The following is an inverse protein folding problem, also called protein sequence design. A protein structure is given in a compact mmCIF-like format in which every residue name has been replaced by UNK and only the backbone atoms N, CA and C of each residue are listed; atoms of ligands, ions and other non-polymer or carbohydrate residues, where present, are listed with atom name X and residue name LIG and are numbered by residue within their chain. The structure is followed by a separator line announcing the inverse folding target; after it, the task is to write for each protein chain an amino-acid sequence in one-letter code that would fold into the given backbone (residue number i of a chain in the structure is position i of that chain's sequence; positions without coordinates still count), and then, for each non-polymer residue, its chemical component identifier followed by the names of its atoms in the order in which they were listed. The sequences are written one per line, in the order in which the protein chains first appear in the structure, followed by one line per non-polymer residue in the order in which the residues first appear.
data_IF_310949652628
#
_entry.id   IF_310949652628
#
_cell.length_a   1.000
_cell.length_b   1.000
_cell.length_c   1.000
_cell.angle_alpha   90.00
_cell.angle_beta   90.00
_cell.angle_gamma   90.00
#
_symmetry.space_group_name_H-M   'P 1'
#
loop_
_entity.id
_entity.type
_entity.pdbx_description
1 polymer ?
#
# COMPACT_ATOMS: atom_id res chain seq x y z
N UNK A 1 10.26 -29.27 17.44
CA UNK A 1 8.85 -29.27 16.42
C UNK A 1 8.04 -27.60 17.54
N UNK A 2 8.55 -26.63 17.55
CA UNK A 2 7.94 -25.79 18.01
C UNK A 2 8.74 -24.20 17.80
N UNK A 3 9.77 -24.20 17.43
CA UNK A 3 10.14 -22.72 16.96
C UNK A 3 9.64 -22.29 15.36
N UNK A 4 9.24 -23.30 14.62
CA UNK A 4 8.98 -23.09 13.29
C UNK A 4 7.50 -22.84 13.24
N UNK A 5 6.79 -23.03 14.11
CA UNK A 5 5.32 -23.05 14.03
C UNK A 5 5.25 -21.38 14.38
N UNK A 6 5.94 -21.04 15.53
CA UNK A 6 5.74 -19.46 16.31
C UNK A 6 6.40 -19.05 15.05
N UNK A 7 7.36 -19.23 14.31
CA UNK A 7 7.72 -17.85 13.20
C UNK A 7 6.51 -18.00 12.26
N UNK A 8 5.73 -19.21 11.77
CA UNK A 8 5.11 -19.29 10.68
C UNK A 8 3.95 -18.44 11.57
N UNK A 9 3.60 -18.33 12.64
CA UNK A 9 2.24 -18.17 13.09
C UNK A 9 2.63 -15.84 12.95
N UNK A 10 3.93 -15.76 13.45
CA UNK A 10 4.50 -14.52 13.46
C UNK A 10 4.27 -13.61 11.66
N UNK A 11 4.53 -14.53 11.03
CA UNK A 11 4.88 -13.94 9.50
C UNK A 11 3.14 -14.22 8.90
N UNK A 12 2.18 -14.75 9.20
CA UNK A 12 0.72 -14.59 8.66
C UNK A 12 0.78 -13.25 9.54
N UNK A 13 0.98 -12.65 10.53
CA UNK A 13 0.25 -12.00 11.42
C UNK A 13 0.61 -10.35 10.96
N UNK A 14 2.20 -10.87 10.33
CA UNK A 14 2.72 -9.31 9.61
C UNK A 14 2.22 -9.49 7.87
N UNK A 15 2.15 -10.49 7.27
CA UNK A 15 1.45 -10.53 6.00
C UNK A 15 0.06 -9.73 5.75
N UNK A 16 -1.18 -10.24 7.17
CA UNK A 16 -2.61 -9.55 7.46
C UNK A 16 -2.35 -8.06 7.97
N UNK A 17 -1.40 -8.27 8.53
CA UNK A 17 -1.31 -6.32 9.45
C UNK A 17 -1.21 -5.20 7.85
N UNK A 18 0.07 -5.79 6.94
CA UNK A 18 0.91 -4.84 6.04
C UNK A 18 -0.59 -5.18 4.70
N UNK A 19 -1.02 -6.41 4.61
CA UNK A 19 -2.15 -6.05 3.71
C UNK A 19 -3.09 -5.06 4.06
N UNK A 20 -3.48 -5.65 5.10
CA UNK A 20 -4.98 -4.10 5.80
C UNK A 20 -4.26 -2.78 5.44
N UNK A 21 -2.98 -2.50 5.87
CA UNK A 21 -2.17 -1.17 5.44
C UNK A 21 -2.30 -0.94 4.37
N UNK A 22 -2.36 -1.60 3.40
CA UNK A 22 -2.50 -1.69 1.88
C UNK A 22 -3.53 -1.20 1.11
N UNK A 23 -4.06 -2.19 1.54
CA UNK A 23 -5.72 -1.68 1.37
C UNK A 23 -6.43 -0.19 1.87
N UNK A 24 -6.47 0.06 3.09
CA UNK A 24 -6.72 1.02 3.78
C UNK A 24 -5.50 2.40 2.93
N UNK A 25 -4.58 2.47 2.32
CA UNK A 25 -4.28 3.35 1.46
C UNK A 25 -4.98 3.21 0.88
N UNK A 26 -4.84 2.60 -0.26
CA UNK A 26 -5.69 2.45 -1.89
C UNK A 26 -7.05 3.19 -1.55
N UNK A 27 -7.94 2.56 -0.51
CA UNK A 27 -9.12 3.23 0.00
C UNK A 27 -8.66 4.73 -0.03
N UNK A 28 -8.23 4.94 0.49
CA UNK A 28 -7.73 6.52 0.58
C UNK A 28 -7.68 6.84 -0.28
N UNK A 29 -6.82 6.74 -1.55
CA UNK A 29 -6.77 7.53 -2.48
C UNK A 29 -8.23 7.45 -3.28
N UNK A 30 -9.01 6.34 -3.43
CA UNK A 30 -9.90 6.65 -4.05
C UNK A 30 -10.79 7.25 -3.32
N UNK A 31 -10.91 7.14 -2.02
CA UNK A 31 -11.98 8.45 -1.17
C UNK A 31 -11.97 9.66 -1.60
N UNK A 32 -10.48 10.09 -1.66
CA UNK A 32 -9.93 11.18 -1.38
C UNK A 32 -10.37 11.82 -3.53
N UNK A 33 -10.13 11.14 -3.83
CA UNK A 33 -10.44 10.97 -5.82
C UNK A 33 -12.03 11.32 -5.55
N UNK A 34 -13.10 10.58 -5.22
CA UNK A 34 -14.50 10.83 -5.01
C UNK A 34 -14.52 12.33 -3.83
N UNK A 35 -14.09 12.77 -3.44
CA UNK A 35 -14.57 13.82 -2.52
C UNK A 35 -13.85 15.01 -4.09
N UNK A 36 -13.05 15.00 -4.63
CA UNK A 36 -12.27 16.00 -5.27
C UNK A 36 -13.05 16.11 -6.67
N UNK A 37 -13.99 15.03 -7.20
CA UNK A 37 -14.85 14.89 -7.97
C UNK A 37 -16.10 15.50 -7.62
N UNK A 38 -16.36 15.87 -5.79
CA UNK A 38 -17.78 15.84 -6.07
C UNK A 38 -17.66 17.73 -5.49
N UNK A 39 -16.74 17.86 -5.12
CA UNK A 39 -16.28 18.97 -4.47
C UNK A 39 -15.40 20.38 -5.47
N UNK A 40 -15.68 21.44 -5.35
CA UNK A 40 -14.99 22.64 -6.67
C UNK A 40 -14.34 23.66 -5.53
N UNK A 41 -13.22 23.50 -6.02
CA UNK A 41 -11.82 24.56 -6.35
C UNK A 41 -11.12 24.90 -5.02
N UNK A 42 -10.96 25.05 -3.54
CA UNK A 42 -10.54 25.27 -2.49
C UNK A 42 -9.35 24.17 -2.14
N UNK A 43 -9.97 23.13 -2.31
CA UNK A 43 -9.13 21.91 -1.29
C UNK A 43 -8.53 20.67 -2.30
N UNK A 44 -8.87 21.41 -3.77
CA UNK A 44 -8.23 20.06 -4.59
C UNK A 44 -6.55 20.17 -4.46
N UNK A 45 -5.32 20.96 -3.86
CA UNK A 45 -4.07 20.94 -3.66
C UNK A 45 -3.93 19.74 -2.64
N UNK A 46 -4.85 20.27 -1.54
CA UNK A 46 -4.45 18.95 -0.48
C UNK A 46 -4.88 17.65 -0.62
N UNK A 47 -6.07 17.61 -1.81
CA UNK A 47 -6.71 16.43 -1.92
C UNK A 47 -5.62 15.48 -3.02
N UNK A 48 -4.82 16.21 -4.20
CA UNK A 48 -4.18 15.46 -4.76
C UNK A 48 -2.91 15.40 -3.56
N UNK A 49 -2.66 15.87 -2.81
CA UNK A 49 -1.36 15.95 -1.83
C UNK A 49 -1.53 14.58 -1.33
N UNK A 50 -2.72 14.16 -0.75
CA UNK A 50 -3.01 13.21 0.14
C UNK A 50 -3.50 11.93 -0.66
N UNK A 51 -3.97 12.18 -1.47
CA UNK A 51 -3.69 11.17 -2.68
C UNK A 51 -2.78 10.33 -2.99
N UNK A 52 -1.84 11.22 -3.83
CA UNK A 52 -0.26 11.17 -3.60
C UNK A 52 0.08 10.41 -2.26
N UNK A 53 -0.34 10.77 -1.47
CA UNK A 53 0.80 10.62 -0.01
C UNK A 53 0.37 8.88 0.25
N UNK A 54 -1.32 9.01 -0.29
CA UNK A 54 -1.47 7.49 -0.06
C UNK A 54 -1.41 6.37 -0.98
N UNK A 55 -1.46 6.48 -2.21
CA UNK A 55 -0.16 5.71 -3.23
C UNK A 55 1.25 5.34 -2.65
N UNK A 56 1.86 6.50 -2.38
CA UNK A 56 2.99 6.39 -1.66
C UNK A 56 3.31 4.83 -0.30
N UNK A 57 2.19 5.34 0.29
CA UNK A 57 1.87 4.35 1.91
C UNK A 57 1.21 2.49 0.52
N UNK A 58 0.21 2.82 0.00
CA UNK A 58 0.26 1.27 -0.60
C UNK A 58 1.29 0.65 -1.47
N UNK A 59 2.16 2.04 -1.82
CA UNK A 59 3.74 1.28 -2.59
C UNK A 59 4.53 0.77 -1.48
N UNK A 60 4.93 1.37 -0.38
CA UNK A 60 5.32 0.98 0.61
C UNK A 60 5.30 -0.50 1.64
N UNK A 61 4.16 -0.38 1.68
CA UNK A 61 2.71 -1.47 1.94
C UNK A 61 3.42 -2.80 1.41
N UNK A 62 3.29 -2.82 0.23
CA UNK A 62 3.19 -3.60 -1.08
C UNK A 62 4.62 -4.26 -0.94
N UNK A 63 5.89 -3.52 -0.92
CA UNK A 63 6.85 -3.44 -0.80
C UNK A 63 7.74 -4.15 0.35
N UNK A 64 7.05 -3.70 1.41
CA UNK A 64 7.35 -4.73 2.90
C UNK A 64 6.70 -6.25 2.78
N UNK A 65 5.20 -6.30 2.19
CA UNK A 65 4.79 -7.79 2.22
C UNK A 65 5.74 -8.32 1.26
N UNK A 66 6.09 -7.98 0.18
CA UNK A 66 7.05 -8.61 -0.92
C UNK A 66 7.96 -9.13 -0.16
N UNK A 67 9.01 -8.09 0.89
CA UNK A 67 9.76 -8.34 1.64
C UNK A 67 9.53 -9.57 2.24
N UNK A 68 8.71 -9.95 3.20
CA UNK A 68 7.99 -10.79 4.18
C UNK A 68 8.08 -12.18 3.54
N UNK A 69 7.37 -12.34 2.16
CA UNK A 69 7.60 -13.51 1.61
C UNK A 69 8.70 -13.90 1.10
N UNK A 70 9.58 -12.91 0.77
CA UNK A 70 10.67 -13.64 0.22
C UNK A 70 11.61 -14.18 1.98
N UNK A 71 11.47 -13.59 2.71
CA UNK A 71 11.98 -14.36 3.97
C UNK A 71 11.60 -15.46 4.76
N UNK A 72 10.85 -15.83 3.99
CA UNK A 72 9.91 -17.53 4.02
C UNK A 72 9.70 -18.43 2.90
N UNK A 73 10.77 -17.91 2.08
CA UNK A 73 10.79 -18.41 0.92
C UNK A 73 10.07 -18.64 -0.52
N UNK A 74 9.20 -17.78 -0.20
CA UNK A 74 8.07 -17.01 -0.89
C UNK A 74 8.35 -16.24 -2.10
N UNK A 75 7.67 -16.44 -3.53
CA UNK A 75 8.18 -15.23 -4.23
C UNK A 75 7.45 -14.15 -4.19
N UNK A 76 8.19 -12.68 -4.08
CA UNK A 76 7.61 -11.74 -3.90
C UNK A 76 7.20 -10.68 -5.31
N UNK A 77 8.00 -10.98 -5.80
CA UNK A 77 8.23 -10.19 -7.23
C UNK A 77 6.62 -9.32 -7.78
N UNK A 78 5.84 -9.83 -7.39
CA UNK A 78 4.50 -9.51 -7.77
C UNK A 78 3.77 -8.40 -6.66
N UNK A 79 4.26 -8.37 -5.41
CA UNK A 79 4.32 -7.03 -4.63
C UNK A 79 5.32 -6.34 -4.74
N UNK A 80 6.50 -6.21 -5.39
CA UNK A 80 7.44 -5.43 -5.57
C UNK A 80 6.56 -4.75 -6.87
N UNK A 81 5.90 -5.46 -8.19
CA UNK A 81 5.38 -4.63 -9.10
C UNK A 81 3.88 -3.81 -9.08
N UNK A 82 3.56 -4.79 -7.87
CA UNK A 82 2.33 -4.07 -7.62
C UNK A 82 2.43 -2.52 -6.82
N UNK A 83 3.76 -2.55 -5.94
CA UNK A 83 5.06 -1.36 -4.85
C UNK A 83 4.97 -0.39 -5.83
N UNK A 84 5.18 -0.62 -6.99
CA UNK A 84 6.08 -0.02 -8.23
C UNK A 84 5.00 1.02 -9.06
N UNK A 85 3.87 0.41 -9.18
CA UNK A 85 2.83 0.82 -9.67
C UNK A 85 2.05 1.49 -9.06
N UNK A 86 2.07 1.39 -7.82
CA UNK A 86 1.01 2.85 -6.97
C UNK A 86 2.61 3.74 -6.98
N UNK A 87 3.93 4.05 -6.67
CA UNK A 87 4.56 5.02 -7.40
C UNK A 87 4.45 5.70 -8.21
N UNK A 88 4.75 5.04 -9.44
CA UNK A 88 3.68 5.22 -10.62
C UNK A 88 2.79 6.29 -10.35
N UNK A 89 1.29 5.57 -10.08
CA UNK A 89 0.36 6.39 -9.66
C UNK A 89 0.25 7.74 -8.82
N UNK A 90 1.10 7.24 -7.72
CA UNK A 90 1.47 8.91 -6.91
C UNK A 90 1.93 9.78 -7.51
N UNK A 91 3.13 10.28 -8.19
CA UNK A 91 3.71 10.78 -9.58
C UNK A 91 2.62 11.25 -10.16
N UNK A 92 1.40 10.34 -11.01
CA UNK A 92 0.61 10.93 -11.51
C UNK A 92 -0.21 11.45 -10.81
N UNK A 93 -0.89 11.37 -10.18
CA UNK A 93 -1.71 11.55 -8.84
C UNK A 93 -1.51 13.21 -8.44
N UNK A 94 -0.10 13.37 -8.51
CA UNK A 94 0.53 14.94 -8.13
C UNK A 94 0.84 15.56 -8.88
N UNK A 95 0.74 15.77 -10.41
CA UNK A 95 1.16 16.24 -11.74
C UNK A 95 -0.04 16.60 -12.08
#
# INVERSE_FOLDING_TARGET
MGDDDDALETTERQLDKWEKRFFFCVFAAFATLAIQLVFEADWLDLLDWLRGAAWIGAGLSSIQLGRILRSIGRDGSGMLLRGLGCFCIAIIAVV
#
